data_IF_137105043489
#
_entry.id   IF_137105043489
#
_cell.length_a   1.000
_cell.length_b   1.000
_cell.length_c   1.000
_cell.angle_alpha   90.00
_cell.angle_beta   90.00
_cell.angle_gamma   90.00
#
_symmetry.space_group_name_H-M   'P 1'
#
loop_
_entity.id
_entity.type
_entity.pdbx_description
1 polymer ?
#
# COMPACT_ATOMS: atom_id res chain seq x y z
N UNK A 1 24.86 -38.05 -10.50
CA UNK A 1 24.98 -37.17 -9.85
C UNK A 1 24.69 -35.94 -10.29
N UNK A 2 23.30 -35.24 -9.63
CA UNK A 2 23.23 -34.14 -9.87
C UNK A 2 23.16 -33.30 -8.53
N UNK A 3 24.31 -32.45 -9.01
CA UNK A 3 24.65 -31.53 -7.84
C UNK A 3 23.58 -30.51 -6.90
N UNK A 4 23.07 -30.42 -5.92
CA UNK A 4 22.43 -29.85 -5.37
C UNK A 4 22.96 -28.36 -5.02
N UNK A 5 22.44 -27.80 -6.16
CA UNK A 5 22.85 -25.78 -5.99
C UNK A 5 22.39 -25.18 -4.28
N UNK A 6 23.26 -25.34 -3.68
CA UNK A 6 23.04 -24.56 -2.30
C UNK A 6 22.54 -22.91 -2.46
N UNK A 7 21.38 -22.63 -2.39
CA UNK A 7 20.89 -21.29 -1.85
C UNK A 7 21.58 -20.92 -0.98
N UNK A 8 22.60 -19.90 -1.40
CA UNK A 8 23.58 -19.29 -0.39
C UNK A 8 22.49 -18.74 0.19
N UNK A 9 22.60 -18.28 1.49
CA UNK A 9 21.97 -17.88 2.79
C UNK A 9 22.62 -16.49 3.00
N UNK A 10 21.37 -15.88 2.61
CA UNK A 10 21.78 -14.05 2.29
C UNK A 10 21.66 -14.02 4.01
N UNK A 11 23.15 -13.20 4.35
CA UNK A 11 23.75 -12.76 5.56
C UNK A 11 22.91 -11.51 5.48
N UNK A 12 21.88 -10.91 6.17
CA UNK A 12 21.34 -10.15 6.65
C UNK A 12 22.20 -8.80 6.86
N UNK A 13 22.25 -7.79 6.13
CA UNK A 13 22.57 -6.73 6.41
C UNK A 13 22.35 -6.23 7.62
N UNK A 14 23.31 -5.31 7.83
CA UNK A 14 22.50 -3.98 8.89
C UNK A 14 21.49 -3.65 9.00
N UNK A 15 20.55 -3.65 9.72
CA UNK A 15 19.52 -2.82 10.19
C UNK A 15 19.33 -1.19 9.57
N UNK A 16 18.07 -1.76 8.78
CA UNK A 16 18.25 -0.34 7.77
C UNK A 16 17.76 1.04 9.18
N UNK A 17 18.52 1.95 8.63
CA UNK A 17 18.18 3.37 9.75
C UNK A 17 16.85 3.84 9.15
N UNK A 18 16.03 4.07 10.76
CA UNK A 18 14.89 4.99 10.17
C UNK A 18 15.19 6.03 11.05
N UNK A 19 13.97 7.02 9.96
CA UNK A 19 13.85 8.44 10.31
C UNK A 19 13.13 8.91 9.52
N UNK A 20 12.97 10.77 9.90
CA UNK A 20 11.89 11.11 9.06
C UNK A 20 12.09 11.17 7.52
N UNK A 21 11.24 11.40 7.07
CA UNK A 21 11.25 11.83 5.74
C UNK A 21 12.24 13.42 5.56
N UNK A 22 12.76 13.58 4.59
CA UNK A 22 13.58 14.53 4.45
C UNK A 22 12.90 14.80 2.89
N UNK A 23 13.23 16.36 2.18
CA UNK A 23 12.48 17.10 1.03
C UNK A 23 13.71 16.02 -0.08
N UNK A 24 15.12 15.99 0.16
CA UNK A 24 16.06 15.41 -0.69
C UNK A 24 15.78 13.92 -0.39
N UNK A 25 15.17 13.43 -0.05
CA UNK A 25 14.50 12.16 -0.11
C UNK A 25 13.75 11.87 -1.12
N UNK A 26 12.95 12.38 -1.75
CA UNK A 26 11.94 12.39 -2.58
C UNK A 26 12.21 11.48 -3.70
N UNK A 27 13.23 11.87 -4.20
CA UNK A 27 13.44 10.90 -5.72
C UNK A 27 13.69 9.30 -5.99
N UNK A 28 14.39 8.75 -4.61
CA UNK A 28 14.30 7.92 -3.70
C UNK A 28 13.05 7.02 -2.85
N UNK A 29 12.63 7.61 -2.58
CA UNK A 29 11.16 7.58 -1.95
C UNK A 29 10.28 7.40 -3.14
N UNK A 30 10.03 7.94 -4.00
CA UNK A 30 9.41 7.68 -5.71
C UNK A 30 9.74 6.47 -5.81
N UNK A 31 11.37 5.81 -6.21
CA UNK A 31 11.39 5.27 -7.46
C UNK A 31 10.91 3.20 -5.88
N UNK A 32 11.35 3.48 -4.65
CA UNK A 32 11.25 2.83 -3.66
C UNK A 32 9.54 2.40 -3.73
N UNK A 33 8.41 3.16 -3.79
CA UNK A 33 7.50 3.26 -4.28
C UNK A 33 6.80 2.34 -5.37
N UNK A 34 7.24 2.99 -6.51
CA UNK A 34 6.85 2.17 -7.56
C UNK A 34 7.32 0.62 -8.09
N UNK A 35 8.78 0.71 -7.43
CA UNK A 35 8.96 -0.71 -7.23
C UNK A 35 8.71 -1.69 -6.34
N UNK A 36 7.98 -0.99 -5.05
CA UNK A 36 7.59 -1.98 -4.16
C UNK A 36 6.21 -2.19 -4.00
N UNK A 37 5.18 -1.50 -5.39
CA UNK A 37 3.63 -1.61 -5.70
C UNK A 37 3.87 -2.66 -7.19
N UNK A 38 5.00 -2.75 -7.99
CA UNK A 38 5.10 -2.72 -8.97
C UNK A 38 4.42 -4.27 -9.45
N UNK A 39 4.69 -5.43 -8.19
CA UNK A 39 3.89 -6.84 -8.41
C UNK A 39 3.13 -6.71 -7.48
N UNK A 40 2.37 -5.74 -7.01
CA UNK A 40 1.28 -5.95 -6.16
C UNK A 40 -0.27 -5.34 -7.46
N UNK A 41 -1.89 -5.29 -6.49
CA UNK A 41 -2.67 -4.69 -6.90
C UNK A 41 -2.48 -2.81 -7.29
N UNK A 42 -1.69 -2.56 -7.13
CA UNK A 42 -1.50 -0.98 -7.13
C UNK A 42 -0.42 -1.00 -8.46
N UNK A 43 -0.07 -2.00 -9.21
CA UNK A 43 1.04 -1.75 -10.11
C UNK A 43 1.20 -0.53 -11.43
N UNK A 44 0.04 0.35 -11.18
CA UNK A 44 -0.16 1.14 -12.12
C UNK A 44 -0.58 2.75 -10.99
N UNK A 45 -0.44 3.06 -9.76
CA UNK A 45 -0.79 3.82 -8.80
C UNK A 45 0.70 4.80 -8.65
N UNK A 46 1.05 5.07 -9.65
CA UNK A 46 2.19 5.55 -10.12
C UNK A 46 2.11 7.15 -9.37
N UNK A 47 2.96 8.16 -8.46
CA UNK A 47 2.86 9.25 -8.61
C UNK A 47 4.34 9.94 -9.01
N UNK A 48 4.26 10.88 -9.45
CA UNK A 48 5.10 11.92 -10.15
C UNK A 48 5.68 12.66 -8.91
N UNK A 49 5.17 13.17 -7.71
CA UNK A 49 5.58 13.81 -6.63
C UNK A 49 4.86 13.33 -5.76
N UNK A 50 5.87 13.32 -4.08
CA UNK A 50 5.34 13.34 -3.00
C UNK A 50 4.33 13.71 -2.37
N UNK A 51 3.00 12.84 -2.10
CA UNK A 51 1.93 13.56 -1.02
C UNK A 51 2.41 14.10 0.42
N UNK A 52 2.22 14.89 1.16
CA UNK A 52 2.37 15.49 2.23
C UNK A 52 1.46 15.02 3.44
N UNK A 53 1.95 13.85 4.23
CA UNK A 53 1.08 13.67 5.05
C UNK A 53 1.26 14.04 7.12
N UNK A 54 1.00 13.33 7.72
CA UNK A 54 1.22 14.35 9.13
C UNK A 54 2.32 13.38 9.52
N UNK A 55 2.28 12.09 9.27
CA UNK A 55 3.61 11.24 9.88
C UNK A 55 4.11 10.85 8.41
N UNK A 56 5.68 10.73 8.71
CA UNK A 56 6.41 10.58 6.98
C UNK A 56 7.49 10.06 7.11
N UNK A 57 7.83 8.38 7.36
CA UNK A 57 9.21 7.72 7.69
C UNK A 57 9.48 7.02 6.58
N UNK A 58 10.99 7.01 6.40
CA UNK A 58 11.57 6.44 6.19
C UNK A 58 12.77 5.08 6.38
N UNK A 59 12.69 4.09 6.11
CA UNK A 59 14.04 3.39 5.97
C UNK A 59 15.34 3.39 5.17
N UNK A 60 16.55 3.39 5.23
CA UNK A 60 17.51 3.69 4.83
C UNK A 60 19.28 2.40 4.81
N UNK A 61 19.12 2.22 3.55
CA UNK A 61 20.20 1.40 3.28
C UNK A 61 20.76 1.81 2.24
N UNK A 62 21.48 2.98 2.11
CA UNK A 62 22.46 3.65 1.34
C UNK A 62 20.91 4.94 0.83
N UNK A 63 20.06 4.18 -0.08
CA UNK A 63 19.38 4.97 -0.33
C UNK A 63 17.80 4.64 0.37
N UNK A 64 16.61 5.02 -0.04
CA UNK A 64 15.41 4.58 0.77
C UNK A 64 14.80 3.23 0.17
N UNK A 65 14.91 2.64 1.34
CA UNK A 65 14.34 1.33 0.82
C UNK A 65 12.65 0.66 1.60
N UNK A 66 12.38 1.63 2.20
CA UNK A 66 11.21 1.51 3.17
C UNK A 66 10.93 2.78 3.15
N UNK A 67 9.38 2.91 2.87
CA UNK A 67 8.40 3.93 3.75
C UNK A 67 7.16 4.01 4.03
N UNK A 68 6.47 4.77 5.10
CA UNK A 68 5.54 4.73 5.93
C UNK A 68 5.18 5.77 6.25
N UNK A 69 3.54 6.28 5.16
CA UNK A 69 2.85 7.68 5.56
C UNK A 69 1.87 7.19 6.47
N UNK A 70 1.70 8.33 7.19
CA UNK A 70 0.19 8.32 8.23
C UNK A 70 -0.55 9.71 7.75
N UNK A 71 -1.42 9.39 7.55
CA UNK A 71 -2.48 10.87 8.09
C UNK A 71 -3.17 10.79 9.34
N UNK A 72 -3.64 11.90 9.55
CA UNK A 72 -4.16 11.82 11.07
C UNK A 72 -5.32 12.63 11.00
N UNK A 73 -6.15 12.19 11.74
CA UNK A 73 -7.82 13.23 11.65
C UNK A 73 -8.38 12.78 13.57
N UNK A 74 -7.84 13.82 13.74
CA UNK A 74 -8.59 13.90 15.77
C UNK A 74 -7.96 12.81 16.07
N UNK A 75 -8.89 11.63 16.61
CA UNK A 75 -7.89 10.44 17.55
C UNK A 75 -7.58 9.16 16.44
N UNK A 76 -7.58 9.32 14.87
CA UNK A 76 -7.88 8.41 14.06
C UNK A 76 -6.58 8.55 13.43
N UNK A 77 -5.87 7.40 12.74
CA UNK A 77 -5.07 7.34 11.78
C UNK A 77 -5.09 6.89 10.78
N UNK A 78 -4.46 6.69 9.18
CA UNK A 78 -4.44 6.11 8.36
C UNK A 78 -3.61 5.97 7.58
N UNK A 79 -2.80 4.65 7.42
CA UNK A 79 -1.61 4.41 6.97
C UNK A 79 -1.79 4.37 5.07
N UNK A 80 -1.10 5.29 4.65
CA UNK A 80 -1.72 5.74 3.64
C UNK A 80 -0.73 5.32 2.29
N UNK A 81 0.14 5.02 3.30
CA UNK A 81 1.82 4.35 2.10
C UNK A 81 2.21 3.55 3.03
N UNK A 82 2.30 2.11 2.54
CA UNK A 82 3.13 1.40 3.03
C UNK A 82 4.06 0.27 2.38
N UNK A 83 5.42 0.50 2.18
CA UNK A 83 5.82 -0.54 0.94
C UNK A 83 7.10 -0.47 1.46
N UNK A 84 8.44 -1.50 0.78
CA UNK A 84 9.96 -2.06 0.73
C UNK A 84 10.35 -2.25 -0.58
N UNK A 85 11.16 -1.76 -0.56
CA UNK A 85 11.91 -2.26 -2.00
C UNK A 85 12.01 -3.54 -2.47
N UNK A 86 11.78 -4.56 -3.24
CA UNK A 86 11.77 -5.78 -3.71
C UNK A 86 13.02 -6.45 -2.73
N UNK A 87 13.88 -5.45 -3.27
CA UNK A 87 15.40 -6.38 -3.14
C UNK A 87 15.41 -6.38 -1.29
N UNK A 88 14.78 -5.50 -0.79
CA UNK A 88 14.71 -5.30 0.50
C UNK A 88 13.77 -5.77 1.57
N UNK A 89 12.87 -6.92 1.23
CA UNK A 89 11.55 -7.41 1.46
C UNK A 89 11.95 -8.63 2.24
N UNK A 90 11.06 -9.06 3.59
CA UNK A 90 11.47 -9.80 4.73
C UNK A 90 12.62 -9.69 5.48
N UNK A 91 13.22 -8.88 5.57
CA UNK A 91 13.94 -8.09 6.13
C UNK A 91 13.48 -7.34 7.77
N UNK A 92 11.97 -7.36 7.91
CA UNK A 92 11.39 -6.66 8.97
C UNK A 92 11.46 -5.50 8.48
N UNK A 93 11.78 -4.57 7.63
CA UNK A 93 11.35 -3.19 7.41
C UNK A 93 10.07 -2.82 8.04
N UNK A 94 9.20 -3.29 6.98
CA UNK A 94 7.80 -2.65 7.24
C UNK A 94 7.09 -2.77 8.70
N UNK A 95 7.39 -3.45 9.26
CA UNK A 95 7.07 -3.56 11.26
C UNK A 95 7.70 -2.78 11.88
N UNK A 96 9.27 -2.61 11.70
CA UNK A 96 10.12 -1.49 12.63
C UNK A 96 9.46 -0.06 11.79
N UNK A 97 9.37 0.21 10.37
CA UNK A 97 8.64 1.41 10.09
C UNK A 97 7.23 1.53 10.88
N UNK A 98 6.02 0.77 10.88
CA UNK A 98 5.45 0.62 11.50
C UNK A 98 5.43 0.25 13.22
N UNK A 99 5.90 -0.01 14.16
CA UNK A 99 6.34 0.08 15.50
C UNK A 99 6.64 1.71 15.60
N UNK A 100 8.06 2.22 14.82
CA UNK A 100 7.75 3.52 15.13
C UNK A 100 7.16 4.08 14.83
N UNK A 101 5.96 4.16 13.90
CA UNK A 101 4.81 5.00 13.81
C UNK A 101 4.42 4.75 14.98
N UNK A 102 3.55 3.46 15.24
CA UNK A 102 3.17 3.44 16.26
C UNK A 102 3.31 4.34 18.17
N UNK A 103 4.64 3.94 17.92
CA UNK A 103 5.40 4.83 19.24
C UNK A 103 4.95 6.85 19.42
N UNK A 104 5.01 6.82 17.64
CA UNK A 104 4.81 8.50 18.04
C UNK A 104 3.40 8.81 17.61
N UNK A 105 2.38 7.73 17.28
CA UNK A 105 1.04 8.29 17.21
C UNK A 105 0.46 7.99 18.62
N UNK A 106 0.48 7.31 19.43
CA UNK A 106 0.00 7.10 20.72
C UNK A 106 0.82 8.28 21.68
N UNK A 107 1.66 8.75 21.43
CA UNK A 107 1.99 9.96 21.76
C UNK A 107 1.48 11.28 21.46
N UNK A 108 0.72 11.31 20.39
CA UNK A 108 -0.58 12.52 19.54
C UNK A 108 -1.75 11.71 20.73
N UNK A 109 -1.73 10.88 21.13
CA UNK A 109 -3.36 10.77 21.30
C UNK A 109 -4.19 10.07 20.12
N UNK A 110 -3.47 9.05 19.19
CA UNK A 110 -4.18 8.69 18.39
C UNK A 110 -4.48 7.28 18.99
N UNK A 111 -6.08 7.00 19.03
CA UNK A 111 -6.30 5.77 19.88
C UNK A 111 -6.46 4.60 18.78
N UNK A 112 -6.52 4.85 17.49
CA UNK A 112 -6.94 3.75 16.36
C UNK A 112 -6.11 3.92 14.53
N UNK A 113 -5.48 3.19 14.62
CA UNK A 113 -4.48 3.48 12.92
C UNK A 113 -5.37 2.23 11.99
N UNK A 114 -5.76 2.73 10.94
CA UNK A 114 -6.25 2.08 9.92
C UNK A 114 -5.61 1.83 8.62
N UNK A 115 -5.81 1.24 7.62
CA UNK A 115 -5.45 0.95 6.39
C UNK A 115 -6.33 0.81 5.57
N UNK A 116 -5.60 0.67 4.17
CA UNK A 116 -6.98 0.19 3.06
C UNK A 116 -6.37 -0.92 2.02
N UNK A 117 -6.50 -1.88 2.01
CA UNK A 117 -5.60 -2.70 1.05
C UNK A 117 -6.60 -3.96 0.12
N UNK A 118 -5.79 -3.66 -0.87
CA UNK A 118 -6.34 -4.59 -2.15
C UNK A 118 -6.27 -6.02 -1.44
N UNK A 119 -6.58 -7.30 -2.75
CA UNK A 119 -6.24 -8.84 -2.11
C UNK A 119 -4.67 -8.88 -2.23
N UNK A 120 -3.99 -8.17 -1.85
CA UNK A 120 -2.84 -9.16 -1.93
C UNK A 120 -2.61 -9.32 -0.76
N UNK A 121 -2.35 -10.73 -1.10
CA UNK A 121 -1.84 -12.19 0.17
C UNK A 121 -1.08 -11.70 1.09
N UNK A 122 0.39 -10.78 0.73
CA UNK A 122 1.11 -10.84 1.50
C UNK A 122 0.98 -9.50 2.40
N UNK A 123 0.52 -8.53 2.11
CA UNK A 123 -0.15 -7.10 2.76
C UNK A 123 -0.82 -7.73 3.51
N UNK A 124 -1.60 -8.20 3.38
CA UNK A 124 -2.90 -8.94 4.57
C UNK A 124 -2.35 -9.53 5.46
N UNK A 125 -1.52 -10.94 5.09
CA UNK A 125 -1.43 -11.09 6.11
C UNK A 125 -0.39 -10.61 7.27
N UNK A 126 0.38 -9.38 6.54
CA UNK A 126 1.44 -8.34 7.44
C UNK A 126 0.28 -7.32 8.16
N UNK A 127 -0.86 -7.39 7.76
CA UNK A 127 -1.67 -6.70 8.52
C UNK A 127 -2.45 -7.60 9.52
N UNK A 128 -2.55 -8.20 9.34
CA UNK A 128 -3.33 -9.62 10.45
C UNK A 128 -2.09 -9.61 11.77
N UNK A 129 -0.62 -10.03 11.18
CA UNK A 129 0.47 -10.46 12.04
C UNK A 129 0.57 -9.20 13.21
N UNK A 130 0.70 -7.66 12.22
CA UNK A 130 0.60 -6.68 13.20
C UNK A 130 -0.61 -6.65 13.98
N UNK A 131 -1.47 -6.99 13.96
CA UNK A 131 -2.76 -6.91 14.92
C UNK A 131 -3.67 -6.42 14.45
N UNK A 132 -3.88 -6.05 13.04
CA UNK A 132 -5.03 -5.38 12.28
C UNK A 132 -6.25 -6.46 11.43
N UNK A 133 -7.10 -5.91 11.97
CA UNK A 133 -8.70 -6.58 11.86
C UNK A 133 -9.09 -6.18 10.67
N UNK A 134 -10.31 -6.63 10.29
CA UNK A 134 -11.02 -6.41 8.51
C UNK A 134 -11.91 -5.78 9.57
N UNK A 135 -12.36 -4.73 9.25
CA UNK A 135 -13.87 -3.82 9.80
C UNK A 135 -15.01 -3.83 8.64
N UNK A 136 -14.60 -3.62 7.12
CA UNK A 136 -15.10 -3.47 6.23
C UNK A 136 -14.72 -3.70 5.02
N UNK A 137 -15.36 -3.50 3.95
CA UNK A 137 -14.68 -3.91 2.39
C UNK A 137 -15.58 -3.47 1.63
N UNK A 138 -15.20 -3.35 0.52
CA UNK A 138 -15.88 -2.83 -1.03
C UNK A 138 -15.02 -3.37 -2.17
N UNK A 139 -15.93 -2.86 -3.44
CA UNK A 139 -14.80 -2.91 -4.75
C UNK A 139 -14.31 -1.81 -5.11
N UNK A 140 -13.20 -2.22 -5.81
CA UNK A 140 -12.38 -1.20 -6.31
C UNK A 140 -12.50 -1.97 -7.50
N UNK A 141 -13.61 -0.98 -8.96
CA UNK A 141 -13.65 -1.85 -10.30
C UNK A 141 -12.77 -0.46 -11.04
N UNK A 142 -11.69 -1.15 -12.22
CA UNK A 142 -11.22 -0.20 -13.07
C UNK A 142 -11.73 -0.86 -14.50
N UNK A 143 -12.36 -0.17 -15.09
CA UNK A 143 -13.23 -0.10 -16.12
C UNK A 143 -12.07 0.38 -17.28
N UNK A 144 -11.66 -0.82 -18.35
CA UNK A 144 -10.79 -0.08 -19.52
C UNK A 144 -12.00 0.71 -20.60
N UNK A 145 -11.39 1.53 -21.48
CA UNK A 145 -12.40 2.25 -22.53
C UNK A 145 -13.92 1.82 -22.65
N UNK A 146 -13.46 0.78 -23.09
CA UNK A 146 -14.73 -0.19 -23.35
C UNK A 146 -16.07 -0.71 -22.70
N UNK A 147 -15.38 -0.87 -21.78
CA UNK A 147 -16.18 -1.41 -20.44
C UNK A 147 -16.74 0.08 -19.89
N UNK A 148 -15.91 1.05 -19.30
CA UNK A 148 -16.54 2.53 -18.90
C UNK A 148 -17.79 2.67 -19.97
N UNK A 149 -17.73 2.81 -20.97
CA UNK A 149 -19.17 2.99 -21.87
C UNK A 149 -20.24 2.63 -21.11
N UNK A 150 -20.25 1.45 -20.73
CA UNK A 150 -21.28 0.40 -20.29
C UNK A 150 -21.30 0.99 -19.26
N UNK A 151 -20.27 1.21 -17.87
CA UNK A 151 -20.78 2.09 -16.37
C UNK A 151 -20.97 3.29 -16.31
N UNK A 152 -20.61 4.04 -16.95
CA UNK A 152 -20.92 6.00 -17.00
C UNK A 152 -21.35 6.31 -18.16
N UNK A 153 -21.84 7.35 -18.00
CA UNK A 153 -22.54 8.25 -19.04
C UNK A 153 -21.80 9.45 -19.10
N UNK A 154 -20.49 9.74 -20.39
CA UNK A 154 -20.21 10.99 -20.32
C UNK A 154 -20.94 12.26 -20.97
N UNK A 155 -20.37 13.46 -20.60
CA UNK A 155 -21.34 14.04 -21.00
C UNK A 155 -20.48 15.72 -21.93
N UNK A 156 -20.92 16.69 -22.62
CA UNK A 156 -20.29 17.46 -23.67
C UNK A 156 -19.34 17.12 -24.94
N UNK A 157 -20.11 15.73 -24.77
CA UNK A 157 -19.12 15.22 -26.01
C UNK A 157 -18.06 14.54 -25.35
N UNK A 158 -17.59 14.27 -24.66
CA UNK A 158 -16.43 13.46 -23.74
C UNK A 158 -16.95 11.95 -24.22
N UNK A 159 -15.55 11.40 -23.91
CA UNK A 159 -15.37 9.76 -23.78
C UNK A 159 -14.78 9.24 -23.52
N UNK A 160 -14.96 8.11 -22.56
CA UNK A 160 -14.34 7.68 -21.41
C UNK A 160 -13.40 6.84 -21.64
N UNK A 161 -12.07 7.21 -21.28
CA UNK A 161 -10.82 6.83 -21.69
C UNK A 161 -10.95 5.57 -20.53
N UNK A 162 -11.56 5.53 -19.50
CA UNK A 162 -11.89 4.11 -18.49
C UNK A 162 -11.85 5.03 -17.45
N UNK A 163 -12.27 4.27 -16.11
CA UNK A 163 -13.05 4.91 -14.90
C UNK A 163 -12.31 3.88 -13.89
N UNK A 164 -12.51 4.71 -12.25
CA UNK A 164 -11.85 4.42 -11.49
C UNK A 164 -13.62 4.19 -10.47
N UNK A 165 -14.05 3.19 -10.34
CA UNK A 165 -15.58 3.48 -9.56
C UNK A 165 -15.42 2.10 -8.14
N UNK A 166 -16.52 2.47 -7.50
CA UNK A 166 -16.17 0.99 -6.09
C UNK A 166 -17.91 0.70 -6.41
N UNK A 167 -18.16 -0.20 -6.07
CA UNK A 167 -19.19 -0.76 -5.85
C UNK A 167 -18.81 -1.58 -4.62
N UNK A 168 -20.70 -2.13 -4.28
CA UNK A 168 -20.82 -2.79 -2.68
C UNK A 168 -20.23 -4.40 -2.81
N UNK A 169 -19.90 -4.67 -1.98
CA UNK A 169 -19.40 -6.44 -1.70
C UNK A 169 -20.51 -7.17 -2.38
N UNK A 170 -21.59 -7.02 -2.00
CA UNK A 170 -22.70 -7.78 -2.52
C UNK A 170 -22.77 -8.09 -3.93
N UNK A 171 -22.35 -7.03 -4.51
CA UNK A 171 -22.16 -7.13 -5.92
C UNK A 171 -20.96 -7.75 -6.91
N UNK A 172 -20.04 -8.52 -6.09
CA UNK A 172 -18.78 -9.09 -6.31
C UNK A 172 -19.00 -10.20 -7.52
N UNK A 173 -20.02 -10.77 -7.52
CA UNK A 173 -20.37 -12.14 -8.41
C UNK A 173 -20.30 -10.89 -10.25
N UNK A 174 -20.85 -9.83 -10.18
CA UNK A 174 -21.55 -9.41 -11.30
C UNK A 174 -20.56 -8.10 -11.59
N UNK A 175 -19.59 -7.99 -10.94
CA UNK A 175 -18.76 -6.80 -10.81
C UNK A 175 -17.11 -7.68 -11.56
N UNK A 176 -17.16 -9.10 -11.45
CA UNK A 176 -16.10 -9.38 -11.84
C UNK A 176 -16.54 -10.53 -13.01
N UNK A 177 -17.84 -10.24 -13.51
CA UNK A 177 -18.21 -10.87 -14.81
C UNK A 177 -18.33 -9.66 -16.17
N UNK A 178 -18.77 -8.50 -15.02
CA UNK A 178 -18.84 -7.51 -16.22
C UNK A 178 -17.61 -6.79 -17.07
N UNK A 179 -16.09 -6.61 -15.69
CA UNK A 179 -15.28 -5.96 -15.75
C UNK A 179 -14.17 -7.01 -15.52
N UNK A 180 -12.81 -6.83 -16.10
CA UNK A 180 -11.82 -7.55 -16.22
C UNK A 180 -11.37 -7.17 -14.88
N UNK A 181 -11.33 -6.36 -14.21
CA UNK A 181 -10.28 -5.57 -13.08
C UNK A 181 -10.72 -5.15 -12.35
N UNK A 182 -11.27 -6.51 -10.91
CA UNK A 182 -12.33 -5.80 -9.85
C UNK A 182 -11.38 -6.67 -8.80
N UNK A 183 -10.84 -5.55 -7.57
CA UNK A 183 -10.59 -5.71 -6.49
C UNK A 183 -11.22 -5.79 -5.43
N UNK A 184 -11.62 -6.65 -4.25
CA UNK A 184 -11.31 -6.39 -2.83
C UNK A 184 -10.81 -5.45 -2.20
N UNK A 185 -10.92 -4.14 -1.74
CA UNK A 185 -10.76 -3.36 -1.08
C UNK A 185 -11.25 -3.40 0.26
N UNK A 186 -10.50 -3.79 1.48
CA UNK A 186 -10.44 -3.94 2.81
C UNK A 186 -10.33 -2.99 3.51
N UNK A 187 -11.05 -2.67 4.62
CA UNK A 187 -10.44 -1.56 5.94
C UNK A 187 -10.17 -2.43 6.90
N UNK A 188 -8.76 -2.72 7.06
CA UNK A 188 -7.67 -2.97 7.98
C UNK A 188 -7.72 -1.73 9.02
N UNK A 189 -7.95 -2.24 10.36
CA UNK A 189 -8.15 -1.47 11.38
C UNK A 189 -7.29 -2.17 12.57
N UNK A 190 -6.45 -1.45 13.53
CA UNK A 190 -5.84 -1.69 14.80
C UNK A 190 -6.18 -0.56 15.71
N UNK A 191 -6.40 -0.91 17.17
CA UNK A 191 -6.74 0.13 18.42
C UNK A 191 -5.06 -0.29 18.54
N UNK A 192 -4.54 1.40 18.96
CA UNK A 192 -3.62 1.54 20.16
C UNK A 192 -3.63 2.05 21.54
#
# INVERSE_FOLDING_TARGET
>A
MLGATGRAAVVPGPPAEIRDYEPADEPSWLRCRVLGFLATNYYDDVWQAKRRTDLELVALDDDVVGVLDVSVTGAEATIDTVVVHPGHQGRGIATALLEEALRRLDRCGVTTLGAWAREDKAALEWYARNGFEEVSRYLHVHASPDEADTAIIAKHGLVAAGAFLHARIEREAEMRQRFERVYVCRRMVRSL
#
